data_IF_918864209989
#
_entry.id   IF_918864209989
#
_cell.length_a   1.000
_cell.length_b   1.000
_cell.length_c   1.000
_cell.angle_alpha   90.00
_cell.angle_beta   90.00
_cell.angle_gamma   90.00
#
_symmetry.space_group_name_H-M   'P 1'
#
loop_
_entity.id
_entity.type
_entity.pdbx_description
1 polymer ?
#
# COMPACT_ATOMS: atom_id res chain seq x y z
N UNK A 1 -15.13 11.68 -2.94
CA UNK A 1 -15.13 11.37 -2.18
C UNK A 1 -14.04 12.00 -1.22
N UNK A 2 -12.96 12.31 -1.21
CA UNK A 2 -11.98 12.57 0.14
C UNK A 2 -11.55 13.51 0.16
N UNK A 3 -12.86 14.80 -0.30
CA UNK A 3 -12.36 16.50 -0.53
C UNK A 3 -11.63 16.49 -0.49
N UNK A 4 -10.58 16.53 -2.26
CA UNK A 4 -9.90 17.07 -2.46
C UNK A 4 -10.12 18.18 -3.64
N UNK A 5 -11.42 18.04 -4.13
CA UNK A 5 -11.49 19.20 -5.19
C UNK A 5 -11.51 20.23 -5.13
N UNK A 6 -11.87 21.08 -3.84
CA UNK A 6 -11.35 22.39 -3.61
C UNK A 6 -9.89 22.68 -3.03
N UNK A 7 -8.95 22.52 -3.17
CA UNK A 7 -7.25 22.06 -3.17
C UNK A 7 -6.97 22.15 -4.99
N UNK A 8 -5.98 23.46 -5.18
CA UNK A 8 -5.16 23.85 -6.19
C UNK A 8 -3.95 23.57 -5.90
N UNK A 9 -3.51 22.25 -6.12
CA UNK A 9 -2.25 22.27 -6.07
C UNK A 9 -0.93 23.13 -6.55
N UNK A 10 0.38 23.43 -6.33
CA UNK A 10 0.62 24.18 -7.28
C UNK A 10 2.35 23.36 -7.39
N UNK A 11 2.18 23.20 -8.93
CA UNK A 11 3.63 22.44 -9.13
C UNK A 11 5.25 22.95 -8.69
N UNK A 12 5.26 24.24 -8.21
CA UNK A 12 6.49 24.69 -8.37
C UNK A 12 6.94 24.94 -6.75
N UNK A 13 5.59 24.28 -5.60
CA UNK A 13 5.75 23.86 -4.20
C UNK A 13 7.08 23.32 -3.60
N UNK A 14 7.51 22.59 -4.21
CA UNK A 14 8.74 21.35 -3.98
C UNK A 14 8.23 20.10 -3.33
N UNK A 15 7.03 19.86 -3.44
CA UNK A 15 6.34 18.64 -2.81
C UNK A 15 6.32 17.40 -4.29
N UNK A 16 6.98 16.72 -3.67
CA UNK A 16 7.12 15.38 -5.00
C UNK A 16 6.99 14.30 -4.43
N UNK A 17 6.46 13.55 -5.31
CA UNK A 17 5.74 11.99 -5.45
C UNK A 17 7.48 10.91 -6.21
N UNK A 18 6.84 9.41 -5.53
CA UNK A 18 7.85 8.79 -6.07
C UNK A 18 6.88 7.41 -5.89
N UNK A 19 6.80 6.81 -6.79
CA UNK A 19 6.31 5.29 -6.85
C UNK A 19 7.85 4.44 -7.68
N UNK A 20 7.57 2.74 -6.94
CA UNK A 20 8.39 1.85 -7.16
C UNK A 20 7.29 1.10 -8.47
N UNK A 21 8.25 0.90 -9.44
CA UNK A 21 8.05 -0.40 -10.43
C UNK A 21 9.12 -1.68 -10.16
N UNK A 22 8.54 -2.75 -9.69
CA UNK A 22 9.19 -3.96 -9.75
C UNK A 22 9.24 -4.95 -10.51
N UNK A 23 10.30 -5.50 -11.10
CA UNK A 23 10.09 -7.00 -12.11
C UNK A 23 10.10 -6.19 -13.34
N UNK A 24 10.90 -4.63 -13.43
CA UNK A 24 11.18 -4.36 -14.63
C UNK A 24 9.87 -3.38 -15.73
N UNK A 25 8.66 -3.51 -14.50
CA UNK A 25 7.47 -2.78 -15.00
C UNK A 25 7.34 -1.63 -15.52
N UNK A 26 6.83 -0.97 -16.21
CA UNK A 26 7.22 0.83 -17.04
C UNK A 26 5.63 1.19 -17.52
N UNK A 27 5.32 2.22 -17.21
CA UNK A 27 3.68 3.15 -17.01
C UNK A 27 4.16 3.57 -18.48
N UNK A 28 3.56 3.28 -19.51
CA UNK A 28 3.51 3.62 -20.86
C UNK A 28 3.17 5.00 -21.04
N UNK A 29 3.67 5.70 -21.71
CA UNK A 29 3.80 7.31 -21.75
C UNK A 29 2.22 7.89 -22.50
N UNK A 30 2.61 6.96 -23.10
CA UNK A 30 1.40 6.98 -24.52
C UNK A 30 0.33 6.96 -23.57
N UNK A 31 -0.15 6.00 -22.81
CA UNK A 31 -1.22 5.58 -21.86
C UNK A 31 -1.68 6.54 -20.83
N UNK A 32 -0.66 7.03 -20.34
CA UNK A 32 -0.40 8.24 -19.60
C UNK A 32 -1.32 9.43 -20.20
N UNK A 33 -0.68 9.85 -21.37
CA UNK A 33 -1.25 11.07 -22.05
C UNK A 33 -2.78 10.78 -22.24
N UNK A 34 -3.03 9.52 -22.66
CA UNK A 34 -4.62 9.57 -23.30
C UNK A 34 -5.59 9.56 -21.77
N UNK A 35 -4.82 8.62 -21.12
CA UNK A 35 -5.63 8.85 -19.62
C UNK A 35 -5.68 10.64 -19.10
N UNK A 36 -4.68 11.48 -19.39
CA UNK A 36 -5.26 12.68 -19.20
C UNK A 36 -6.02 13.05 -20.22
N UNK A 37 -6.27 12.75 -21.01
CA UNK A 37 -7.02 13.57 -22.39
C UNK A 37 -8.04 13.15 -21.93
N UNK A 38 -8.38 11.75 -21.54
CA UNK A 38 -9.72 10.85 -21.32
C UNK A 38 -10.49 11.94 -20.15
N UNK A 39 -9.74 12.23 -18.91
CA UNK A 39 -10.34 13.27 -17.61
C UNK A 39 -9.84 14.31 -17.69
N UNK A 40 -9.87 15.43 -18.87
CA UNK A 40 -9.43 16.32 -18.94
C UNK A 40 -8.14 17.37 -18.25
N UNK A 41 -7.16 16.31 -17.49
CA UNK A 41 -6.14 16.98 -17.00
C UNK A 41 -5.21 17.43 -17.58
N UNK A 42 -4.47 18.79 -17.07
CA UNK A 42 -3.63 19.25 -18.49
C UNK A 42 -2.46 18.15 -18.30
N UNK A 43 -1.95 17.70 -19.30
CA UNK A 43 -0.61 17.58 -19.62
C UNK A 43 0.76 17.39 -18.98
N UNK A 44 0.74 16.43 -17.88
CA UNK A 44 2.85 16.36 -16.84
C UNK A 44 2.91 15.28 -17.73
N UNK A 45 4.82 15.64 -17.79
CA UNK A 45 5.17 14.46 -17.94
C UNK A 45 5.78 14.06 -16.74
N UNK A 46 5.84 12.29 -16.70
CA UNK A 46 6.59 11.55 -14.93
C UNK A 46 8.46 11.56 -15.54
N UNK A 47 9.05 11.54 -14.68
CA UNK A 47 10.30 11.46 -14.82
C UNK A 47 10.57 9.90 -14.55
N UNK A 48 11.81 9.17 -14.69
CA UNK A 48 11.83 8.02 -14.71
C UNK A 48 13.46 7.51 -13.93
N UNK A 49 14.12 7.36 -13.04
CA UNK A 49 15.18 6.42 -12.47
C UNK A 49 15.22 5.05 -12.79
N UNK A 50 16.36 4.55 -13.05
CA UNK A 50 16.34 3.06 -13.26
C UNK A 50 17.30 2.27 -11.96
N UNK A 51 16.82 1.64 -11.81
CA UNK A 51 17.84 1.13 -10.78
C UNK A 51 18.00 -0.66 -10.75
N UNK A 52 19.61 -0.46 -10.29
CA UNK A 52 19.71 -2.18 -10.53
C UNK A 52 19.48 -2.79 -11.79
N UNK A 53 19.76 -2.01 -13.29
CA UNK A 53 19.66 -2.11 -14.32
C UNK A 53 18.03 -2.76 -15.22
N UNK A 54 17.23 -2.05 -14.45
CA UNK A 54 15.97 -1.47 -14.84
C UNK A 54 15.86 -1.02 -16.23
N UNK A 55 14.91 -1.21 -16.42
CA UNK A 55 14.23 -0.81 -18.22
C UNK A 55 12.63 -0.51 -18.25
N UNK A 56 13.32 1.17 -18.79
CA UNK A 56 12.22 1.73 -18.99
C UNK A 56 11.52 1.33 -20.52
N UNK A 57 10.43 -0.25 -20.90
CA UNK A 57 10.17 -0.50 -22.14
C UNK A 57 8.79 0.16 -22.22
N UNK A 58 8.71 0.78 -23.43
CA UNK A 58 7.51 1.72 -23.81
C UNK A 58 6.75 1.05 -24.87
N UNK A 59 7.68 -0.45 -25.17
CA UNK A 59 6.90 -0.95 -26.04
C UNK A 59 5.79 -1.90 -25.85
N UNK A 60 4.74 -1.48 -25.79
CA UNK A 60 3.42 -2.36 -25.46
C UNK A 60 3.17 -3.81 -25.75
N UNK A 61 3.70 -4.38 -26.85
CA UNK A 61 4.01 -5.44 -27.12
C UNK A 61 4.66 -6.59 -26.16
N UNK A 62 5.86 -6.00 -25.38
CA UNK A 62 6.65 -6.37 -24.74
C UNK A 62 6.79 -5.99 -23.40
N UNK A 63 6.37 -5.00 -22.90
CA UNK A 63 6.09 -4.07 -21.86
C UNK A 63 5.39 -4.84 -20.84
N UNK A 64 5.72 -4.75 -19.22
CA UNK A 64 4.56 -5.29 -18.13
C UNK A 64 4.06 -3.60 -17.70
N UNK A 65 2.93 -3.46 -17.95
CA UNK A 65 2.56 -2.02 -17.64
C UNK A 65 1.59 -1.99 -16.56
N UNK A 66 0.66 -3.08 -16.56
CA UNK A 66 -0.65 -2.90 -16.11
C UNK A 66 -0.66 -2.10 -14.67
N UNK A 67 0.27 -2.57 -13.18
CA UNK A 67 0.22 -2.14 -12.14
C UNK A 67 0.94 -0.29 -12.52
N UNK A 68 2.02 -0.78 -13.32
CA UNK A 68 2.96 0.80 -13.51
C UNK A 68 1.72 1.57 -13.84
N UNK A 69 0.84 1.38 -14.89
CA UNK A 69 -0.08 2.76 -15.30
C UNK A 69 -0.96 3.02 -14.23
N UNK A 70 -1.62 2.24 -13.31
CA UNK A 70 -2.67 2.19 -12.42
C UNK A 70 -2.10 3.06 -11.75
N UNK A 71 -0.55 3.00 -11.31
CA UNK A 71 -0.12 3.92 -9.77
C UNK A 71 0.25 5.66 -10.82
N UNK A 72 0.92 5.58 -12.27
CA UNK A 72 0.84 6.54 -12.84
C UNK A 72 -0.07 7.38 -12.57
N UNK A 73 -1.43 6.55 -13.40
CA UNK A 73 -2.40 7.72 -13.75
C UNK A 73 -3.12 7.97 -12.41
N UNK A 74 -3.03 7.07 -11.21
CA UNK A 74 -4.06 7.37 -9.68
C UNK A 74 -3.25 8.36 -9.77
N UNK A 75 -1.79 8.46 -9.21
CA UNK A 75 -0.95 9.60 -9.07
C UNK A 75 -1.36 11.01 -9.85
N UNK A 76 -1.63 11.09 -10.68
CA UNK A 76 -1.50 11.92 -12.06
C UNK A 76 -3.12 12.80 -11.51
N UNK A 77 -4.25 11.72 -11.33
CA UNK A 77 -5.37 12.06 -11.05
C UNK A 77 -5.59 12.73 -10.17
N UNK A 78 -4.63 12.79 -8.92
CA UNK A 78 -4.98 13.22 -7.60
C UNK A 78 -4.09 14.45 -7.24
N UNK A 79 -3.00 14.33 -7.67
CA UNK A 79 -1.98 15.40 -7.56
C UNK A 79 -1.39 16.44 -8.35
N UNK A 80 -1.86 15.90 -9.53
CA UNK A 80 -1.57 16.74 -10.54
C UNK A 80 -1.52 18.63 -10.16
N UNK A 81 -0.92 19.36 -10.46
CA UNK A 81 0.70 18.63 -11.37
C UNK A 81 1.78 19.02 -10.37
N UNK A 82 1.86 18.00 -9.42
CA UNK A 82 3.07 17.99 -8.44
C UNK A 82 4.02 17.14 -9.73
N UNK A 83 5.61 17.29 -9.43
CA UNK A 83 6.25 16.44 -9.79
C UNK A 83 5.91 14.52 -9.52
N UNK A 84 6.06 13.91 -10.53
CA UNK A 84 6.10 12.58 -9.98
C UNK A 84 7.08 12.08 -10.86
N UNK A 85 8.08 11.02 -9.72
CA UNK A 85 9.38 10.47 -10.53
C UNK A 85 8.76 8.24 -10.39
N UNK A 86 8.85 7.80 -11.56
CA UNK A 86 9.40 6.56 -11.67
C UNK A 86 10.27 6.11 -11.21
N UNK A 87 10.36 4.83 -10.43
CA UNK A 87 11.44 4.01 -10.01
C UNK A 87 11.62 3.05 -10.70
N UNK A 88 12.29 2.32 -11.74
CA UNK A 88 12.27 1.12 -12.34
C UNK A 88 12.91 0.19 -11.78
N UNK A 89 12.73 -1.23 -11.29
CA UNK A 89 13.80 -1.70 -10.26
C UNK A 89 13.66 -2.94 -11.16
N UNK A 90 14.67 -3.57 -11.35
CA UNK A 90 15.30 -5.21 -11.77
C UNK A 90 16.14 -5.89 -10.86
N UNK A 91 15.84 -6.83 -11.11
CA UNK A 91 16.76 -8.05 -10.42
C UNK A 91 15.56 -8.66 -9.68
N UNK A 92 15.97 -9.91 -8.79
CA UNK A 92 15.89 -11.33 -8.18
C UNK A 92 16.52 -11.16 -6.77
N UNK A 93 15.15 -11.26 -5.72
CA UNK A 93 15.35 -10.71 -4.39
C UNK A 93 15.78 -12.42 -3.59
N UNK A 94 15.67 -12.67 -2.49
CA UNK A 94 15.58 -13.75 -1.91
C UNK A 94 14.31 -14.70 -1.74
N UNK A 95 14.19 -15.68 -1.47
CA UNK A 95 12.77 -16.47 -1.53
C UNK A 95 12.56 -17.52 -0.79
N UNK A 96 12.30 -17.90 -0.15
CA UNK A 96 11.04 -19.29 0.80
C UNK A 96 10.32 -19.64 -0.15
N UNK A 97 10.21 -21.21 -0.60
CA UNK A 97 9.09 -21.29 -1.48
C UNK A 97 7.91 -21.49 -0.63
N UNK A 98 6.62 -21.21 -0.97
CA UNK A 98 5.58 -21.77 -0.41
C UNK A 98 4.43 -22.49 -1.48
N UNK A 99 2.97 -22.59 -0.44
CA UNK A 99 1.85 -23.69 -1.39
C UNK A 99 1.75 -22.64 -2.87
N UNK A 100 1.80 -20.96 -2.98
CA UNK A 100 1.61 -20.25 -3.92
C UNK A 100 2.70 -20.12 -4.84
N UNK A 101 4.04 -20.33 -4.21
CA UNK A 101 5.42 -20.04 -5.31
C UNK A 101 6.02 -21.32 -4.76
N UNK A 102 6.61 -22.06 -5.91
CA UNK A 102 6.81 -23.87 -5.28
C UNK A 102 8.64 -23.58 -5.86
N UNK A 103 8.74 -22.63 -6.31
CA UNK A 103 10.07 -22.97 -7.19
C UNK A 103 10.44 -21.68 -7.48
N UNK A 104 11.96 -21.68 -7.56
CA UNK A 104 12.58 -20.25 -8.28
C UNK A 104 12.46 -19.43 -9.31
N UNK A 105 11.95 -20.05 -10.35
CA UNK A 105 11.59 -19.47 -11.62
C UNK A 105 10.00 -18.97 -11.38
N UNK A 106 9.41 -19.21 -10.29
CA UNK A 106 8.40 -18.36 -10.17
C UNK A 106 8.64 -17.30 -8.42
N UNK A 107 9.90 -17.00 -8.20
CA UNK A 107 9.63 -16.54 -7.52
C UNK A 107 9.42 -14.44 -8.15
N UNK A 108 8.45 -14.51 -7.33
CA UNK A 108 7.61 -12.87 -7.54
C UNK A 108 7.89 -11.56 -6.61
N UNK A 109 8.96 -12.55 -5.79
CA UNK A 109 9.30 -10.89 -4.71
C UNK A 109 9.54 -10.52 -5.34
N UNK A 110 9.57 -8.80 -4.64
CA UNK A 110 10.27 -8.18 -5.34
C UNK A 110 11.82 -8.01 -4.42
N UNK A 111 12.71 -6.97 -5.41
CA UNK A 111 13.78 -6.57 -4.95
C UNK A 111 13.84 -5.18 -4.31
N UNK A 112 13.28 -4.66 -3.03
CA UNK A 112 13.32 -4.02 -2.31
C UNK A 112 14.72 -3.57 -1.54
N UNK A 113 15.83 -4.23 -1.31
CA UNK A 113 16.84 -3.79 -0.66
C UNK A 113 17.71 -2.84 -1.78
N UNK A 114 17.84 -3.40 -2.91
CA UNK A 114 18.30 -2.66 -4.28
C UNK A 114 17.79 -1.22 -4.54
N UNK A 115 16.12 -0.65 -4.23
CA UNK A 115 15.84 0.27 -4.42
C UNK A 115 15.54 1.34 -3.11
N UNK A 116 15.79 1.01 -1.99
CA UNK A 116 16.23 1.31 -0.67
C UNK A 116 16.97 2.31 -0.38
N UNK A 117 18.41 1.20 -1.02
CA UNK A 117 19.96 1.41 -0.77
C UNK A 117 19.91 2.61 -2.18
N UNK A 118 19.03 2.77 -3.35
CA UNK A 118 19.76 3.52 -4.34
C UNK A 118 18.88 4.51 -3.68
N UNK A 119 17.72 5.01 -2.93
CA UNK A 119 17.56 6.01 -2.40
C UNK A 119 17.74 6.83 -1.25
N UNK A 120 18.52 5.83 -0.54
CA UNK A 120 19.80 6.66 0.25
C UNK A 120 20.59 6.51 0.04
N UNK A 121 21.25 6.54 -1.25
CA UNK A 121 22.35 6.96 -1.62
C UNK A 121 22.04 8.52 -2.47
N UNK A 122 20.59 8.74 -2.59
CA UNK A 122 20.61 9.99 -3.38
C UNK A 122 20.64 10.86 -2.48
N UNK A 123 20.73 12.65 -2.59
CA UNK A 123 20.38 13.66 -1.77
C UNK A 123 19.67 13.95 -0.60
N UNK A 124 19.42 14.61 -0.22
CA UNK A 124 18.10 14.64 0.41
C UNK A 124 17.07 16.26 -1.13
N UNK A 125 17.85 16.76 -1.70
CA UNK A 125 17.02 17.32 -2.62
C UNK A 125 16.51 16.48 -4.11
N UNK A 126 17.37 15.43 -4.06
CA UNK A 126 17.04 14.36 -5.10
C UNK A 126 15.71 13.26 -4.81
N UNK A 127 15.28 13.11 -3.19
CA UNK A 127 14.19 12.21 -3.02
C UNK A 127 13.07 12.84 -3.47
N UNK A 128 12.31 12.03 -3.77
CA UNK A 128 10.76 12.17 -3.53
C UNK A 128 10.02 12.32 -2.07
N UNK A 129 9.54 13.24 -1.63
CA UNK A 129 8.89 13.53 -0.29
C UNK A 129 7.69 12.47 0.58
N UNK A 130 7.38 12.14 -0.88
CA UNK A 130 6.13 10.69 -0.88
C UNK A 130 6.27 9.69 -1.67
N UNK A 131 6.53 8.06 -1.28
CA UNK A 131 6.97 7.38 -1.75
C UNK A 131 5.46 6.43 -1.95
N UNK A 132 5.26 6.01 -3.01
CA UNK A 132 4.18 4.97 -3.48
C UNK A 132 4.98 3.59 -3.99
N UNK A 133 4.46 2.41 -2.78
CA UNK A 133 4.32 1.09 -3.55
C UNK A 133 3.26 0.33 -3.58
N UNK A 134 3.16 -0.81 -4.61
CA UNK A 134 1.85 -1.22 -4.86
C UNK A 134 2.02 -2.83 -4.96
N UNK A 135 3.33 -3.39 -4.23
CA UNK A 135 3.84 -4.33 -4.30
C UNK A 135 3.96 -5.39 -2.95
N UNK A 136 3.78 -6.54 -2.67
CA UNK A 136 3.69 -7.28 -1.52
C UNK A 136 3.90 -8.54 -2.25
N UNK A 137 4.48 -9.50 -0.93
CA UNK A 137 4.32 -10.60 -0.78
C UNK A 137 3.66 -11.49 1.02
N UNK A 138 3.69 -12.76 0.90
CA UNK A 138 4.00 -13.13 1.55
C UNK A 138 4.74 -12.90 3.21
N UNK A 139 4.50 -12.45 4.06
CA UNK A 139 5.58 -12.22 4.87
C UNK A 139 6.64 -13.45 5.30
N UNK A 140 6.32 -14.67 5.06
CA UNK A 140 6.88 -15.42 5.61
C UNK A 140 7.71 -16.10 4.09
N UNK A 141 7.49 -16.03 3.18
CA UNK A 141 7.78 -15.89 1.78
C UNK A 141 9.29 -14.95 1.56
N UNK A 142 9.62 -14.17 2.49
CA UNK A 142 10.45 -13.59 2.47
C UNK A 142 11.29 -13.50 3.59
N UNK A 143 12.76 -14.18 3.54
CA UNK A 143 13.25 -14.23 4.55
C UNK A 143 13.93 -13.18 5.71
N UNK A 144 13.59 -13.46 6.68
CA UNK A 144 13.49 -12.62 8.08
C UNK A 144 14.61 -11.43 7.76
N UNK A 145 15.56 -11.78 7.58
CA UNK A 145 16.86 -11.20 7.41
C UNK A 145 16.92 -9.79 6.75
N UNK A 146 16.44 -10.29 5.49
CA UNK A 146 15.87 -9.65 4.33
C UNK A 146 14.95 -8.54 4.78
N UNK A 147 13.98 -9.05 5.44
CA UNK A 147 12.33 -7.95 5.71
C UNK A 147 13.03 -6.73 6.58
N UNK A 148 13.58 -7.34 8.02
CA UNK A 148 14.41 -6.39 8.35
C UNK A 148 15.05 -5.86 8.22
N UNK A 149 16.25 -5.85 7.25
CA UNK A 149 17.09 -5.21 6.33
C UNK A 149 16.55 -3.69 6.20
N UNK A 150 15.45 -4.73 4.98
CA UNK A 150 14.61 -3.55 4.06
C UNK A 150 13.73 -2.43 5.09
N UNK A 151 12.95 -2.63 6.26
CA UNK A 151 12.81 -1.80 7.13
C UNK A 151 13.39 -1.28 8.00
N UNK A 152 14.47 -1.74 8.04
CA UNK A 152 15.72 -0.67 8.68
C UNK A 152 15.80 0.71 7.21
N UNK A 153 16.43 0.28 6.35
CA UNK A 153 16.46 1.25 5.17
C UNK A 153 14.79 2.39 4.98
N UNK A 154 13.77 1.93 4.90
CA UNK A 154 12.68 2.45 5.16
C UNK A 154 12.41 3.31 6.49
N UNK A 155 13.35 3.02 7.74
CA UNK A 155 13.19 3.83 8.71
C UNK A 155 14.13 4.99 8.49
N UNK A 156 15.47 4.39 8.04
CA UNK A 156 16.41 5.98 7.87
C UNK A 156 15.61 6.93 6.61
N UNK A 157 15.07 6.44 5.71
CA UNK A 157 14.41 7.48 4.88
C UNK A 157 12.94 8.19 5.55
N UNK A 158 12.75 7.51 6.65
CA UNK A 158 11.91 8.40 7.76
C UNK A 158 12.32 9.33 8.12
N UNK A 159 13.23 9.05 8.39
CA UNK A 159 14.60 10.32 9.57
C UNK A 159 14.98 11.20 8.36
N UNK A 160 14.71 11.19 7.21
CA UNK A 160 15.38 11.73 5.86
C UNK A 160 13.90 13.01 5.68
N UNK A 161 12.51 12.74 6.22
CA UNK A 161 11.95 13.14 6.33
C UNK A 161 10.56 12.48 4.67
N UNK A 162 11.04 12.09 4.45
CA UNK A 162 10.16 10.94 3.19
C UNK A 162 8.91 10.00 3.92
N UNK A 163 7.86 9.93 2.90
CA UNK A 163 6.71 9.13 3.68
C UNK A 163 6.72 8.11 2.93
N UNK A 164 6.67 6.97 3.29
CA UNK A 164 6.81 5.47 1.99
C UNK A 164 5.37 4.79 3.02
N UNK A 165 4.71 5.35 1.58
CA UNK A 165 2.86 4.73 1.83
C UNK A 165 2.89 3.14 0.84
N UNK A 166 2.25 2.16 1.14
CA UNK A 166 2.40 0.90 0.94
C UNK A 166 0.92 -0.23 1.32
N UNK A 167 0.48 -0.92 -0.70
CA UNK A 167 -0.79 -0.97 -1.00
C UNK A 167 -0.45 -2.63 0.77
N UNK A 168 -1.71 -2.85 1.00
CA UNK A 168 -1.85 -3.71 2.06
C UNK A 168 -2.14 -5.31 1.67
N UNK A 169 -2.40 -5.32 0.55
CA UNK A 169 -2.59 -6.26 -0.34
C UNK A 169 -3.84 -7.09 -0.35
N UNK A 170 -4.40 -7.87 -1.46
CA UNK A 170 -5.58 -8.29 -2.29
C UNK A 170 -6.21 -9.64 -1.54
N UNK A 171 -5.65 -10.16 -0.91
CA UNK A 171 -5.93 -11.14 -0.65
C UNK A 171 -6.92 -11.74 0.89
N UNK A 172 -7.44 -10.46 1.31
CA UNK A 172 -7.79 -10.32 2.95
C UNK A 172 -6.84 -10.72 4.05
N UNK A 173 -7.45 -12.25 4.39
CA UNK A 173 -6.63 -12.60 5.27
C UNK A 173 -5.74 -13.83 4.95
N UNK A 174 -6.00 -13.42 3.82
CA UNK A 174 -4.95 -14.58 3.01
C UNK A 174 -5.30 -15.40 1.92
N UNK A 175 -5.27 -15.85 1.00
CA UNK A 175 -5.19 -17.47 0.06
C UNK A 175 -4.58 -18.27 0.36
N UNK A 176 -3.37 -18.76 0.04
CA UNK A 176 -2.40 -19.78 0.72
C UNK A 176 -2.08 -19.52 2.15
N UNK A 177 -3.27 -20.06 2.82
CA UNK A 177 -2.88 -19.91 4.22
C UNK A 177 -2.11 -21.22 5.17
N UNK A 178 -1.07 -21.91 4.20
CA UNK A 178 -0.25 -22.42 5.03
C UNK A 178 1.44 -21.85 4.98
N UNK A 179 2.52 -22.27 6.46
CA UNK A 179 3.00 -21.82 6.32
C UNK A 179 4.81 -22.35 5.20
N UNK A 180 5.43 -22.11 5.17
CA UNK A 180 6.65 -22.25 4.45
C UNK A 180 7.12 -23.81 4.13
N UNK A 181 6.66 -24.25 5.88
CA UNK A 181 6.91 -26.07 5.82
C UNK A 181 5.99 -26.86 5.78
N UNK A 182 4.89 -26.27 4.60
CA UNK A 182 3.93 -27.18 4.19
C UNK A 182 2.93 -27.85 4.76
N UNK A 183 2.90 -27.49 6.46
CA UNK A 183 2.32 -28.48 7.34
C UNK A 183 1.19 -27.30 8.55
N UNK A 184 1.99 -26.39 8.58
CA UNK A 184 1.36 -25.78 9.68
C UNK A 184 0.50 -23.89 8.84
N UNK A 185 -0.84 -24.48 9.32
CA UNK A 185 -1.42 -23.39 8.68
C UNK A 185 -1.97 -22.04 9.53
N UNK A 186 -2.03 -21.10 8.74
CA UNK A 186 -1.92 -19.65 9.78
C UNK A 186 -2.11 -18.50 9.11
N UNK A 187 -2.79 -17.55 9.47
CA UNK A 187 -3.00 -16.44 8.44
C UNK A 187 -1.75 -15.70 8.10
N UNK A 188 -1.82 -14.87 7.05
CA UNK A 188 -1.13 -14.69 5.50
C UNK A 188 -0.91 -13.03 5.65
N UNK A 189 0.04 -12.53 6.67
CA UNK A 189 0.10 -11.05 6.47
C UNK A 189 1.08 -10.66 5.70
N UNK A 190 0.72 -9.48 5.10
CA UNK A 190 1.73 -9.16 3.60
C UNK A 190 3.24 -8.42 4.05
N UNK A 191 4.02 -8.86 4.06
CA UNK A 191 5.21 -8.04 3.78
C UNK A 191 5.17 -7.01 2.28
N UNK A 192 5.78 -6.09 2.12
CA UNK A 192 5.98 -4.83 2.87
C UNK A 192 4.44 -4.53 3.71
N UNK A 193 3.51 -4.68 3.89
CA UNK A 193 2.62 -3.94 4.36
C UNK A 193 3.05 -3.91 6.00
N UNK A 194 3.15 -5.10 6.55
CA UNK A 194 3.96 -5.14 7.98
C UNK A 194 4.94 -4.19 8.87
N UNK A 195 6.20 -4.23 7.84
CA UNK A 195 6.67 -3.17 7.80
C UNK A 195 5.72 -1.75 9.32
N UNK A 196 6.82 -1.55 10.13
CA UNK A 196 6.25 -0.77 10.94
C UNK A 196 6.91 0.23 10.80
N UNK A 197 7.50 1.00 9.91
CA UNK A 197 7.93 1.99 9.16
C UNK A 197 7.10 2.47 7.76
N UNK A 198 6.17 2.07 7.41
CA UNK A 198 5.62 2.63 6.46
C UNK A 198 4.13 2.59 6.81
N UNK A 199 3.61 3.21 6.04
CA UNK A 199 2.44 3.86 5.83
C UNK A 199 1.20 2.83 4.91
N UNK A 200 0.97 1.78 5.23
CA UNK A 200 -0.28 0.56 5.25
C UNK A 200 -1.23 0.98 4.63
N UNK A 201 -1.83 0.75 3.23
CA UNK A 201 -3.49 1.47 3.09
C UNK A 201 -3.55 0.36 2.77
N UNK A 202 -5.07 -0.05 3.36
CA UNK A 202 -6.31 -1.38 3.16
C UNK A 202 -7.10 -0.41 1.77
N UNK A 203 -8.05 -1.61 1.41
CA UNK A 203 -9.04 -0.94 0.88
C UNK A 203 -10.01 -0.93 1.42
N UNK A 204 -11.24 0.01 0.50
CA UNK A 204 -12.84 0.19 0.59
C UNK A 204 -13.51 0.16 -0.65
N UNK A 205 -14.70 -0.44 -0.48
CA UNK A 205 -15.74 -0.40 -2.05
C UNK A 205 -16.74 0.76 -1.68
N UNK A 206 -17.73 0.64 -2.44
CA UNK A 206 -18.57 1.58 -2.41
C UNK A 206 -18.05 3.43 -2.50
N UNK A 207 -18.95 4.10 -2.48
CA UNK A 207 -18.82 5.85 -2.30
C UNK A 207 -19.47 6.65 -1.16
N UNK A 208 -20.69 6.19 -0.75
CA UNK A 208 -21.15 6.63 -0.03
C UNK A 208 -22.61 5.73 0.43
N UNK A 209 -22.16 5.30 1.42
CA UNK A 209 -21.39 4.74 2.10
C UNK A 209 -20.55 4.11 1.53
N UNK A 210 -18.63 4.16 2.07
CA UNK A 210 -17.78 3.28 1.70
C UNK A 210 -17.95 2.53 2.80
N UNK A 211 -17.07 0.85 2.38
CA UNK A 211 -17.50 -0.04 3.58
C UNK A 211 -16.00 -1.02 3.12
N UNK A 212 -15.70 -2.01 3.93
CA UNK A 212 -14.32 -2.86 3.97
C UNK A 212 -14.83 -3.48 2.72
N UNK A 213 -13.47 -3.56 2.02
CA UNK A 213 -13.02 -4.53 0.56
C UNK A 213 -12.95 -5.83 1.37
N UNK A 214 -13.44 -7.01 0.84
CA UNK A 214 -13.47 -8.43 1.09
C UNK A 214 -11.71 -8.91 0.87
N UNK A 215 -11.18 -8.15 0.01
CA UNK A 215 -10.05 -8.74 -0.47
C UNK A 215 -9.10 -7.44 0.10
N UNK A 216 -9.24 -6.93 0.99
CA UNK A 216 -7.94 -5.74 1.51
C UNK A 216 -7.69 -6.82 2.96
N UNK A 217 -6.70 -6.95 2.25
CA UNK A 217 -5.15 -7.52 3.17
C UNK A 217 -4.86 -6.67 4.68
N UNK A 218 -4.79 -7.67 5.37
CA UNK A 218 -5.11 -6.94 6.89
C UNK A 218 -4.85 -8.23 7.43
N UNK A 219 -4.14 -7.98 9.26
CA UNK A 219 -4.24 -8.75 10.19
C UNK A 219 -2.94 -8.20 11.18
N UNK A 220 -1.78 -9.15 11.51
CA UNK A 220 -0.79 -8.82 12.66
C UNK A 220 0.39 -9.24 11.82
N UNK A 221 1.51 -8.63 11.65
CA UNK A 221 2.72 -9.46 11.45
C UNK A 221 3.34 -10.67 12.17
N UNK A 222 4.23 -11.32 11.56
CA UNK A 222 4.68 -12.70 12.44
C UNK A 222 5.79 -12.15 12.92
N UNK A 223 6.42 -10.96 12.27
CA UNK A 223 8.30 -10.47 12.07
C UNK A 223 8.24 -9.59 13.04
N UNK A 224 7.61 -8.71 13.04
CA UNK A 224 7.45 -7.47 13.48
C UNK A 224 6.64 -7.44 14.72
N UNK A 225 7.64 -6.67 15.88
CA UNK A 225 6.49 -6.91 16.85
C UNK A 225 5.52 -5.42 17.15
N UNK A 226 4.55 -5.39 17.83
CA UNK A 226 3.56 -4.17 17.34
C UNK A 226 4.62 -2.80 18.26
N UNK A 227 4.53 -1.91 17.14
CA UNK A 227 5.40 -0.38 17.37
C UNK A 227 4.57 0.21 18.56
N UNK A 228 5.37 1.20 19.14
CA UNK A 228 4.59 1.88 20.82
C UNK A 228 3.92 2.84 19.95
N UNK A 229 3.06 3.68 18.94
CA UNK A 229 2.81 4.28 18.14
C UNK A 229 0.96 3.54 18.00
N UNK A 230 1.08 2.55 17.95
CA UNK A 230 -0.30 1.80 17.62
C UNK A 230 -0.60 1.30 18.87
N UNK A 231 0.37 1.10 20.17
CA UNK A 231 -0.41 -0.27 20.96
C UNK A 231 -1.59 0.32 21.91
N UNK A 232 -1.68 1.64 22.17
CA UNK A 232 -3.17 1.73 22.99
C UNK A 232 -4.28 1.31 21.79
N UNK A 233 -3.82 2.10 20.18
CA UNK A 233 -5.14 1.34 19.78
C UNK A 233 -5.37 0.48 19.22
N UNK A 234 -4.54 -0.30 19.43
CA UNK A 234 -4.56 -1.79 18.74
C UNK A 234 -5.08 -3.08 20.13
N UNK A 235 -4.69 -2.13 20.98
CA UNK A 235 -4.91 -2.92 22.12
C UNK A 235 -6.59 -3.05 22.59
N UNK A 236 -7.23 -1.80 22.06
CA UNK A 236 -8.60 -1.32 21.90
C UNK A 236 -9.19 -2.12 21.47
N UNK A 237 -9.09 -2.53 20.33
CA UNK A 237 -9.25 -3.50 19.03
C UNK A 237 -9.22 -4.62 19.86
N UNK A 238 -8.29 -5.62 19.96
CA UNK A 238 -8.29 -6.90 20.74
C UNK A 238 -8.99 -7.01 22.57
N UNK A 239 -9.54 -5.95 22.53
CA UNK A 239 -9.59 -6.07 23.85
C UNK A 239 -12.26 -6.12 23.59
N UNK A 240 -12.25 -5.35 22.12
CA UNK A 240 -13.36 -5.90 21.40
C UNK A 240 -13.92 -6.94 20.81
N UNK A 241 -12.73 -7.76 20.65
CA UNK A 241 -13.00 -9.25 19.89
C UNK A 241 -13.09 -10.49 20.79
N UNK A 242 -13.79 -11.17 20.69
CA UNK A 242 -14.95 -12.03 21.52
C UNK A 242 -13.83 -12.63 21.96
N UNK A 243 -13.72 -13.49 23.50
CA UNK A 243 -12.66 -14.51 24.31
C UNK A 243 -12.39 -15.38 22.73
N UNK A 244 -13.50 -15.78 22.80
CA UNK A 244 -13.67 -17.13 21.74
C UNK A 244 -12.89 -16.86 20.52
N UNK A 245 -13.50 -16.26 19.82
CA UNK A 245 -12.45 -15.55 18.81
C UNK A 245 -10.88 -15.28 18.91
N UNK A 246 -10.55 -14.14 20.22
CA UNK A 246 -9.66 -14.25 20.36
C UNK A 246 -8.51 -15.55 20.36
N UNK A 247 -9.28 -16.65 21.23
CA UNK A 247 -8.46 -17.66 21.17
C UNK A 247 -8.31 -19.05 20.00
N UNK A 248 -9.38 -18.34 19.41
CA UNK A 248 -9.40 -19.55 17.98
C UNK A 248 -8.20 -18.96 17.17
N UNK A 249 -8.18 -17.51 16.79
CA UNK A 249 -7.20 -16.92 16.15
C UNK A 249 -6.41 -16.54 16.37
N UNK A 250 -5.64 -17.05 17.82
CA UNK A 250 -4.47 -17.09 18.31
C UNK A 250 -3.76 -18.32 17.99
N UNK A 251 -4.26 -19.41 17.67
CA UNK A 251 -3.50 -20.56 16.77
C UNK A 251 -2.65 -20.58 15.20
N UNK A 252 -3.41 -19.33 14.82
CA UNK A 252 -3.27 -18.68 13.23
C UNK A 252 -2.71 -17.33 13.53
N UNK A 253 -2.42 -16.07 13.83
CA UNK A 253 -1.74 -15.17 13.94
C UNK A 253 -1.49 -14.69 15.00
N UNK A 254 -0.27 -14.00 14.71
CA UNK A 254 0.28 -13.26 16.27
C UNK A 254 -0.06 -12.09 16.65
N UNK A 255 -1.21 -12.06 17.77
CA UNK A 255 -0.99 -11.21 18.36
C UNK A 255 -0.61 -10.07 19.21
N UNK A 256 0.80 -9.86 19.16
CA UNK A 256 2.12 -9.35 19.77
C UNK A 256 2.74 -8.33 18.38
N UNK A 257 1.96 -8.98 17.23
CA UNK A 257 2.93 -8.37 15.76
C UNK A 257 2.30 -6.73 15.39
N UNK A 258 3.64 -6.40 14.48
CA UNK A 258 2.50 -5.11 13.56
C UNK A 258 1.46 -5.88 13.18
N UNK A 259 0.37 -4.92 13.49
CA UNK A 259 -1.15 -4.81 13.32
C UNK A 259 -1.52 -4.21 11.76
N UNK A 260 -2.18 -4.31 10.82
CA UNK A 260 -2.13 -3.52 9.48
C UNK A 260 -3.28 -3.61 9.05
N UNK A 261 -3.91 -2.81 8.29
CA UNK A 261 -3.06 -1.59 8.17
C UNK A 261 -3.50 -0.41 8.44
N UNK A 262 -2.53 0.81 8.05
CA UNK A 262 -2.87 1.69 9.56
C UNK A 262 -3.99 2.74 8.56
N UNK A 263 -4.65 3.25 7.54
CA UNK A 263 -5.64 3.60 6.98
C UNK A 263 -5.88 2.90 5.87
N UNK A 264 -7.00 3.10 5.33
CA UNK A 264 -7.47 2.86 3.82
C UNK A 264 -8.12 3.76 2.77
N UNK A 265 -8.19 3.10 1.67
CA UNK A 265 -9.18 4.26 0.73
C UNK A 265 -9.73 3.37 -0.64
N UNK A 266 -10.48 3.47 -1.16
CA UNK A 266 -11.02 3.05 -2.49
C UNK A 266 -10.41 2.45 -3.05
N UNK A 267 -10.55 0.73 -3.10
CA UNK A 267 -9.33 0.18 -3.87
C UNK A 267 -10.24 -0.68 -5.61
N UNK A 268 -11.46 -1.16 -5.45
CA UNK A 268 -11.67 -1.73 -6.26
C UNK A 268 -13.30 -2.04 -6.97
N UNK A 269 -14.75 -1.47 -5.84
CA UNK A 269 -15.75 -1.65 -6.32
C UNK A 269 -16.73 -0.12 -6.49
N UNK A 270 -17.01 0.46 -7.16
CA UNK A 270 -16.51 0.48 -8.64
C UNK A 270 -15.30 0.65 -8.58
N UNK A 271 -14.58 0.07 -9.99
CA UNK A 271 -13.38 -0.32 -10.34
C UNK A 271 -13.11 1.01 -11.14
N UNK A 272 -11.68 1.46 -10.51
CA UNK A 272 -10.80 2.99 -11.35
C UNK A 272 -11.11 2.69 -12.58
N UNK A 273 -11.29 3.83 -13.29
CA UNK A 273 -11.34 3.66 -14.72
C UNK A 273 -9.65 4.09 -14.92
N UNK A 274 -8.55 3.05 -15.94
CA UNK A 274 -7.58 3.83 -16.41
C UNK A 274 -7.34 3.37 -17.73
N UNK A 275 -6.52 3.58 -18.16
CA UNK A 275 -5.96 3.20 -20.19
C UNK A 275 -5.24 2.75 -19.87
N UNK A 276 -4.95 1.62 -20.89
CA UNK A 276 -4.09 0.32 -21.23
C UNK A 276 -4.19 0.29 -22.49
N UNK A 277 -3.50 0.72 -23.08
CA UNK A 277 -2.91 0.35 -24.56
C UNK A 277 -3.57 0.91 -25.69
N UNK A 278 -4.01 2.50 -24.93
CA UNK A 278 -4.50 3.41 -25.25
C UNK A 278 -5.93 3.37 -25.72
N UNK A 279 -6.72 2.10 -25.18
CA UNK A 279 -8.15 1.99 -24.52
C UNK A 279 -8.46 2.24 -22.80
N UNK A 280 -9.34 2.57 -22.65
CA UNK A 280 -9.82 3.10 -20.89
C UNK A 280 -10.95 1.25 -21.05
N UNK A 281 -9.86 1.00 -19.79
CA UNK A 281 -9.91 -0.31 -19.09
C UNK A 281 -10.45 -0.43 -17.38
N UNK A 282 -10.61 -1.07 -16.99
CA UNK A 282 -10.52 -1.32 -15.46
C UNK A 282 -9.88 -1.93 -14.87
N UNK A 283 -9.37 -1.58 -12.90
CA UNK A 283 -8.35 -1.85 -12.58
C UNK A 283 -8.55 -1.50 -11.23
N UNK A 284 -7.79 -1.96 -10.72
CA UNK A 284 -8.49 -1.99 -8.60
C UNK A 284 -7.51 -2.20 -7.59
N UNK A 285 -7.92 -3.08 -6.73
CA UNK A 285 -6.91 -3.60 -5.68
C UNK A 285 -6.40 -2.30 -4.52
N UNK A 286 -5.71 -2.72 -3.72
CA UNK A 286 -5.12 -1.90 -2.44
C UNK A 286 -4.03 -1.21 -3.18
N UNK A 287 -3.30 -2.07 -4.56
CA UNK A 287 -2.72 -1.40 -5.40
C UNK A 287 -3.01 0.07 -6.17
N UNK A 288 -4.42 0.38 -5.94
CA UNK A 288 -4.90 2.26 -6.55
C UNK A 288 -5.18 2.69 -5.17
N UNK A 289 -5.34 2.06 -4.00
CA UNK A 289 -5.40 3.21 -2.65
C UNK A 289 -4.11 3.25 -1.93
N UNK A 290 -3.24 2.76 -2.24
CA UNK A 290 -1.96 3.32 -1.95
C UNK A 290 -1.54 4.62 -2.79
N UNK A 291 -1.47 4.83 -4.07
CA UNK A 291 -1.55 6.09 -4.90
C UNK A 291 -2.36 6.93 -4.57
N UNK A 292 -3.70 6.85 -3.98
CA UNK A 292 -4.45 7.82 -3.30
C UNK A 292 -3.85 8.08 -2.35
N UNK A 293 -3.24 7.18 -1.37
CA UNK A 293 -3.10 8.23 -0.66
C UNK A 293 -1.97 9.22 -0.31
N UNK A 294 -0.72 8.64 -1.16
CA UNK A 294 0.43 9.16 -1.30
C UNK A 294 0.35 10.23 -2.26
N UNK A 295 -0.74 10.03 -3.34
CA UNK A 295 -1.00 11.93 -3.67
C UNK A 295 -1.62 12.94 -2.57
N UNK A 296 -2.80 11.97 -1.64
CA UNK A 296 -2.95 13.24 -0.44
C UNK A 296 -2.03 13.78 0.32
N UNK A 297 -1.17 12.53 1.10
CA UNK A 297 -0.07 13.64 1.06
C UNK A 297 0.85 14.19 0.64
N UNK A 298 0.95 13.82 -0.49
CA UNK A 298 1.64 14.92 -1.18
C UNK A 298 1.24 16.42 -1.66
N UNK A 299 -0.06 16.46 -1.61
CA UNK A 299 -1.15 17.40 -1.75
C UNK A 299 -0.81 18.09 -0.08
N UNK A 300 -0.91 17.23 1.06
CA UNK A 300 -0.70 18.22 2.14
C UNK A 300 0.49 18.63 2.64
N UNK A 301 2.13 18.06 1.90
CA UNK A 301 2.88 18.86 1.54
C UNK A 301 3.28 19.83 1.12
N UNK A 302 2.37 20.07 -0.17
CA UNK A 302 2.30 20.87 -0.83
C UNK A 302 1.86 22.33 -0.13
N UNK A 303 0.05 21.99 0.88
CA UNK A 303 0.30 22.88 1.39
C UNK A 303 1.07 23.40 2.96
N UNK A 304 1.83 22.56 3.21
CA UNK A 304 2.68 22.87 4.94
C UNK A 304 3.97 23.56 3.84
N UNK A 305 4.40 23.48 2.59
CA UNK A 305 5.53 23.87 1.76
C UNK A 305 5.19 25.59 1.71
N UNK A 306 4.02 25.61 0.85
CA UNK A 306 3.52 26.68 0.28
C UNK A 306 3.29 27.79 2.00
N UNK A 307 2.96 27.57 2.98
CA UNK A 307 3.22 27.98 4.69
C UNK A 307 4.19 28.11 5.08
N UNK A 308 5.12 27.61 4.62
CA UNK A 308 6.49 27.98 4.97
C UNK A 308 6.70 26.67 5.98
N UNK A 309 6.00 25.65 6.07
CA UNK A 309 6.11 24.13 6.80
C UNK A 309 7.11 23.36 6.61
N UNK A 310 7.56 22.18 7.62
CA UNK A 310 8.68 21.26 6.86
C UNK A 310 7.57 19.91 6.22
N UNK A 311 7.98 19.13 5.20
CA UNK A 311 7.04 18.23 5.00
C UNK A 311 6.87 17.21 5.92
N UNK A 312 5.76 16.13 6.13
CA UNK A 312 5.30 15.31 7.05
C UNK A 312 6.06 14.26 7.33
N UNK A 313 6.84 14.22 6.64
CA UNK A 313 7.92 12.65 6.54
C UNK A 313 6.88 11.41 7.25
N UNK A 314 7.74 10.74 8.04
CA UNK A 314 6.95 9.45 8.69
C UNK A 314 6.03 9.55 9.20
N UNK A 315 4.68 8.86 8.68
CA UNK A 315 3.56 9.65 9.32
C UNK A 315 2.34 9.29 10.27
N UNK A 316 2.70 7.77 10.49
CA UNK A 316 2.11 6.89 11.63
C UNK A 316 2.22 7.44 12.96
N UNK A 317 3.51 7.95 13.27
CA UNK A 317 3.15 8.64 14.50
C UNK A 317 1.75 9.76 14.72
N UNK A 318 1.50 10.72 13.95
CA UNK A 318 0.69 11.54 13.71
C UNK A 318 -0.17 11.09 13.52
N UNK A 319 -0.84 10.03 12.67
CA UNK A 319 -1.82 9.33 11.98
C UNK A 319 -2.50 8.85 13.49
N UNK A 320 -1.84 7.83 14.31
CA UNK A 320 -2.65 7.26 15.46
C UNK A 320 -2.82 8.16 16.92
N UNK A 321 -1.90 9.54 17.05
CA UNK A 321 -1.86 10.35 18.14
C UNK A 321 -3.25 11.31 17.86
N UNK A 322 -3.05 11.69 16.54
CA UNK A 322 -4.38 12.75 16.12
C UNK A 322 -4.78 12.66 14.72
N UNK A 323 -4.39 12.48 13.99
CA UNK A 323 -5.02 12.12 12.47
C UNK A 323 -5.66 11.45 12.23
N UNK A 324 -6.38 10.12 13.18
CA UNK A 324 -7.41 9.90 12.89
C UNK A 324 -8.59 10.29 13.06
N UNK A 325 -8.53 11.40 13.83
CA UNK A 325 -9.87 12.75 14.22
C UNK A 325 -10.07 13.03 12.89
N UNK A 326 -9.36 13.23 12.29
CA UNK A 326 -9.29 13.82 10.70
C UNK A 326 -9.72 12.25 9.50
N UNK A 327 -9.98 11.36 9.79
CA UNK A 327 -10.32 10.15 8.75
C UNK A 327 -11.78 10.09 8.77
N UNK A 328 -12.23 9.33 8.07
CA UNK A 328 -13.82 8.62 7.98
C UNK A 328 -13.82 7.40 8.17
N UNK A 329 -14.22 7.04 9.61
CA UNK A 329 -14.09 5.91 10.24
C UNK A 329 -15.17 4.74 9.26
N UNK A 330 -14.35 3.25 9.08
CA UNK A 330 -14.98 2.26 8.00
C UNK A 330 -15.74 1.39 9.58
N UNK A 331 -17.07 1.35 9.08
CA UNK A 331 -17.42 0.49 10.23
C UNK A 331 -18.57 -0.53 9.55
N UNK A 332 -18.32 -1.00 8.65
CA UNK A 332 -19.31 -2.03 8.01
C UNK A 332 -18.53 -2.68 6.42
N UNK A 333 -18.83 -3.75 6.59
CA UNK A 333 -17.78 -4.85 5.77
C UNK A 333 -16.95 -5.68 6.59
N UNK A 334 -16.63 -6.47 5.73
CA UNK A 334 -14.91 -7.01 6.19
C UNK A 334 -13.98 -7.47 5.35
N UNK A 335 -12.82 -7.98 5.57
CA UNK A 335 -12.05 -8.90 4.84
C UNK A 335 -12.29 -10.73 5.13
N UNK A 336 -12.02 -11.33 3.93
CA UNK A 336 -12.35 -13.05 4.71
C UNK A 336 -11.08 -13.60 3.87
N UNK A 337 -10.58 -14.57 4.26
CA UNK A 337 -9.61 -15.61 3.37
C UNK A 337 -9.57 -16.69 3.85
N UNK A 338 -7.99 -17.94 3.55
CA UNK A 338 -8.22 -18.94 3.85
C UNK A 338 -9.08 -19.86 3.86
N UNK A 339 -10.14 -19.87 2.64
CA UNK A 339 -11.08 -20.63 2.50
C UNK A 339 -10.73 -21.43 1.12
N UNK A 340 -9.72 -21.40 0.72
CA UNK A 340 -9.79 -22.09 -0.71
C UNK A 340 -9.52 -21.51 -1.61
N UNK A 341 -10.03 -20.26 -1.58
CA UNK A 341 -10.19 -18.93 -2.69
C UNK A 341 -9.64 -17.73 -2.57
N UNK A 342 -8.58 -17.53 -3.50
CA UNK A 342 -7.97 -15.87 -3.34
C UNK A 342 -9.04 -14.95 -3.51
N UNK A 343 -9.27 -14.29 -2.62
CA UNK A 343 -10.65 -12.60 -2.52
C UNK A 343 -10.05 -11.92 -3.31
N UNK A 344 -8.57 -11.56 -4.48
CA UNK A 344 -8.59 -10.27 -4.95
C UNK A 344 -8.90 -10.84 -6.56
N UNK A 345 -8.35 -12.11 -6.60
CA UNK A 345 -8.52 -12.85 -8.19
C UNK A 345 -9.64 -13.79 -8.47
N UNK A 346 -10.44 -14.13 -7.14
CA UNK A 346 -11.76 -15.23 -6.99
C UNK A 346 -11.38 -16.61 -7.88
N UNK A 347 -9.58 -16.74 -7.77
CA UNK A 347 -9.32 -18.04 -8.27
C UNK A 347 -9.04 -19.09 -6.84
N UNK A 348 -9.56 -20.32 -7.34
CA UNK A 348 -9.19 -21.27 -7.14
C UNK A 348 -7.81 -21.49 -5.99
N UNK A 349 -7.65 -21.91 -5.08
CA UNK A 349 -6.01 -22.05 -4.25
C UNK A 349 -5.73 -23.60 -4.66
N UNK A 350 -4.39 -23.81 -4.91
CA UNK A 350 -3.80 -25.12 -5.11
C UNK A 350 -4.13 -26.25 -3.84
N UNK A 351 -4.31 -27.15 -4.17
CA UNK A 351 -4.71 -28.78 -3.21
C UNK A 351 -3.48 -28.58 -2.43
N UNK A 352 -4.32 -28.57 -1.01
CA UNK A 352 -3.30 -28.95 0.36
C UNK A 352 -3.34 -27.02 0.62
N UNK A 353 -3.39 -26.03 -0.01
CA UNK A 353 -3.58 -24.41 1.18
C UNK A 353 -4.10 -24.82 2.12
N UNK A 354 -3.84 -24.06 3.21
CA UNK A 354 -4.57 -23.93 4.30
C UNK A 354 -5.71 -23.40 4.57
N UNK A 355 -6.71 -24.59 5.03
CA UNK A 355 -7.91 -23.61 5.66
C UNK A 355 -8.60 -23.46 6.85
N UNK A 356 -8.98 -22.33 6.80
CA UNK A 356 -8.82 -21.64 8.36
C UNK A 356 -10.58 -21.48 8.74
N UNK A 357 -11.65 -22.60 8.94
CA UNK A 357 -12.50 -22.09 9.21
C UNK A 357 -13.04 -20.41 9.86
N UNK A 358 -14.24 -19.90 9.00
CA UNK A 358 -14.26 -18.70 9.61
C UNK A 358 -13.02 -17.38 9.89
N UNK A 359 -11.91 -17.94 9.11
CA UNK A 359 -11.09 -16.60 9.07
C UNK A 359 -11.25 -15.45 8.22
N UNK A 360 -12.24 -14.27 9.26
CA UNK A 360 -12.16 -13.11 8.55
C UNK A 360 -11.47 -11.96 9.52
N UNK A 361 -11.60 -10.85 9.35
CA UNK A 361 -11.69 -9.81 9.90
C UNK A 361 -12.63 -8.67 9.65
N UNK A 362 -13.57 -8.01 10.84
CA UNK A 362 -15.09 -6.90 10.06
C UNK A 362 -14.42 -5.38 10.65
N UNK A 363 -14.40 -5.21 9.84
CA UNK A 363 -14.47 -3.54 9.71
C UNK A 363 -15.46 -3.37 11.28
N UNK A 364 -14.79 -2.18 12.43
CA UNK A 364 -15.20 -1.75 13.23
C UNK A 364 -15.25 -0.27 13.48
N UNK A 365 -15.72 -0.15 14.71
CA UNK A 365 -15.65 1.29 15.14
C UNK A 365 -14.22 1.42 15.73
N UNK A 366 -13.71 2.38 15.36
CA UNK A 366 -12.27 2.97 15.75
C UNK A 366 -11.35 1.96 14.59
N UNK A 367 -10.12 1.68 15.13
CA UNK A 367 -8.89 0.64 14.55
C UNK A 367 -9.48 -0.79 14.00
N UNK A 368 -9.43 -1.35 12.84
CA UNK A 368 -9.45 -2.33 12.19
C UNK A 368 -8.48 -3.14 11.44
N UNK A 369 -8.57 -4.70 11.69
CA UNK A 369 -7.36 -5.28 10.71
C UNK A 369 -7.84 -5.42 9.10
N UNK A 370 -8.64 -4.34 8.74
CA UNK A 370 -9.19 -4.74 7.63
C UNK A 370 -9.18 -2.88 6.66
N UNK A 371 -9.27 -1.96 7.36
CA UNK A 371 -9.02 -0.40 6.63
C UNK A 371 -8.64 0.31 7.65
N UNK A 372 -7.93 0.35 8.86
CA UNK A 372 -6.97 0.65 10.11
C UNK A 372 -7.93 1.44 10.70
N UNK A 373 -7.27 3.11 10.06
CA UNK A 373 -7.86 4.13 11.24
C UNK A 373 -8.72 4.37 10.29
N UNK A 374 -9.33 4.34 9.08
CA UNK A 374 -10.23 4.80 7.94
C UNK A 374 -10.09 5.37 6.79
N UNK A 375 -11.01 5.88 6.02
CA UNK A 375 -10.39 7.12 5.03
C UNK A 375 -9.82 8.36 5.09
N UNK A 376 -9.44 9.14 3.97
CA UNK A 376 -8.99 10.05 4.65
C UNK A 376 -10.33 11.31 3.83
N UNK A 377 -10.35 12.50 5.09
CA UNK A 377 -11.12 13.50 4.99
C UNK A 377 -9.95 14.48 4.70
N UNK A 378 -9.22 15.15 3.55
CA UNK A 378 -8.41 15.90 2.92
C UNK A 378 -8.28 17.28 3.69
N UNK A 379 -9.54 17.92 3.67
CA UNK A 379 -9.82 19.14 4.28
C UNK A 379 -9.63 18.86 5.83
N UNK A 380 -9.58 18.18 6.61
CA UNK A 380 -9.84 18.20 8.13
C UNK A 380 -7.73 17.57 8.21
N UNK A 381 -7.63 16.63 7.29
CA UNK A 381 -6.36 16.81 7.41
C UNK A 381 -5.14 17.99 6.75
N UNK A 382 -5.90 18.37 6.05
CA UNK A 382 -4.95 19.81 6.05
C UNK A 382 -5.08 20.63 7.11
N UNK A 383 -6.42 20.69 7.47
CA UNK A 383 -6.60 21.49 8.85
C UNK A 383 -5.63 21.25 10.22
N UNK A 384 -5.41 20.28 10.48
CA UNK A 384 -4.66 19.54 11.24
C UNK A 384 -3.14 19.90 10.70
N UNK A 385 -2.64 19.27 10.18
CA UNK A 385 -1.12 19.25 9.21
C UNK A 385 -0.93 20.84 9.41
N UNK A 386 -1.75 22.16 8.86
CA UNK A 386 -1.43 23.55 8.94
C UNK A 386 -1.13 23.86 10.42
N UNK A 387 -2.06 23.35 11.44
CA UNK A 387 -1.62 23.83 12.80
C UNK A 387 -0.65 23.01 13.72
N UNK A 388 0.23 22.18 13.30
CA UNK A 388 1.19 21.47 13.45
C UNK A 388 2.53 22.22 13.75
#
# INVERSE_FOLDING_TARGET
MYKVANYTPHGGSGSTIGFSSFLNQSALYNDLFEFERHFAIPGQNISVELVAGGIDNQNESTAQFAEADLDAQTIVGIAHPLPVTQFIISGKPPFIPNIDHKTENRNFNEPYVPYYRHLLSRSKSDLPYVISNSYGEQEDSVPIRYALLTCNLIGFLGLRGVTVVQSSGDTGVGSGCLAPDFGTAGFYPIFHATCPWVTSVGGTVGFSPESAWKGSSGGFSRYFSRPSYQDATVSRYMDMVASETYAYYGKYTNWNGRAFPDVAAHSLSPDFQVVYRGLVAMSGGTSASAPVWAGIVALLNDARLRAGKPVLGWLNPLLYARGFLSLNDITEGFSEGCHGINPGTNATEPDGAGIIPGARWNATIGWDPVTGLGTPDFQKLKHLVLSL
#
